data_IF_519952032860
#
_entry.id   IF_519952032860
#
_cell.length_a   1.000
_cell.length_b   1.000
_cell.length_c   1.000
_cell.angle_alpha   90.00
_cell.angle_beta   90.00
_cell.angle_gamma   90.00
#
_symmetry.space_group_name_H-M   'P 1'
#
loop_
_entity.id
_entity.type
_entity.pdbx_description
1 polymer ?
#
# COMPACT_ATOMS: atom_id res chain seq x y z
N UNK A 1 8.48 -30.23 -4.93
CA UNK A 1 7.70 -29.51 -4.18
C UNK A 1 7.09 -28.53 -4.93
N UNK A 2 6.34 -28.52 -5.24
CA UNK A 2 5.21 -27.52 -6.74
C UNK A 2 5.07 -26.03 -5.61
N UNK A 3 5.72 -25.19 -5.77
CA UNK A 3 5.27 -24.01 -4.62
C UNK A 3 4.24 -23.80 -4.66
N UNK A 4 3.47 -24.16 -3.70
CA UNK A 4 2.07 -23.33 -3.51
C UNK A 4 2.07 -21.82 -4.04
N UNK A 5 1.27 -21.66 -4.92
CA UNK A 5 0.61 -20.44 -5.84
C UNK A 5 0.36 -19.68 -4.27
N UNK A 6 0.53 -18.34 -3.72
CA UNK A 6 0.30 -17.31 -2.79
C UNK A 6 -0.64 -16.43 -3.57
N UNK A 7 -0.80 -15.66 -2.98
CA UNK A 7 -1.84 -14.01 -3.62
C UNK A 7 -0.75 -13.22 -4.19
N UNK A 8 0.79 -13.27 -3.35
CA UNK A 8 1.37 -12.60 -4.31
C UNK A 8 1.80 -12.98 -6.18
N UNK A 9 1.68 -13.85 -5.68
CA UNK A 9 2.18 -14.70 -7.29
C UNK A 9 0.91 -14.58 -8.08
N UNK A 10 -0.18 -14.49 -7.72
CA UNK A 10 -1.71 -14.06 -8.51
C UNK A 10 -1.61 -12.38 -9.11
N UNK A 11 -1.39 -11.97 -8.26
CA UNK A 11 -0.71 -10.31 -8.36
C UNK A 11 0.15 -10.34 -9.46
N UNK A 12 1.35 -11.01 -9.63
CA UNK A 12 2.38 -10.73 -9.97
C UNK A 12 1.85 -11.27 -11.36
N UNK A 13 1.31 -12.58 -11.45
CA UNK A 13 0.94 -12.95 -12.59
C UNK A 13 -0.10 -12.55 -13.85
N UNK A 14 -0.91 -11.54 -12.55
CA UNK A 14 -2.20 -10.73 -12.87
C UNK A 14 -1.65 -9.91 -14.21
N UNK A 15 -0.96 -9.07 -13.35
CA UNK A 15 -0.15 -7.23 -14.02
C UNK A 15 0.62 -8.26 -15.12
N UNK A 16 1.14 -9.07 -14.79
CA UNK A 16 2.06 -9.29 -16.45
C UNK A 16 1.56 -9.82 -17.32
N UNK A 17 0.22 -10.60 -16.92
CA UNK A 17 -1.19 -11.32 -18.10
C UNK A 17 -1.55 -10.20 -18.90
N UNK A 18 -1.32 -8.99 -17.92
CA UNK A 18 -2.91 -8.36 -18.66
C UNK A 18 -2.45 -6.94 -18.70
N UNK A 19 -1.11 -6.84 -19.06
CA UNK A 19 -0.44 -5.52 -18.90
C UNK A 19 -1.13 -4.28 -19.55
N UNK A 20 -1.32 -4.71 -20.50
CA UNK A 20 -2.34 -3.44 -21.39
C UNK A 20 -3.58 -3.36 -21.53
N UNK A 21 -4.89 -3.60 -20.75
CA UNK A 21 -5.78 -3.75 -20.10
C UNK A 21 -6.13 -2.98 -19.05
N UNK A 22 -7.06 -2.57 -19.04
CA UNK A 22 -7.64 -1.62 -17.72
C UNK A 22 -7.40 -2.44 -16.92
N UNK A 23 -6.99 -1.87 -15.78
CA UNK A 23 -6.96 -2.34 -14.54
C UNK A 23 -7.91 -1.64 -13.23
N UNK A 24 -7.54 -0.52 -13.06
CA UNK A 24 -8.40 0.08 -11.94
C UNK A 24 -8.83 1.77 -12.55
N UNK A 25 -10.04 2.22 -12.56
CA UNK A 25 -10.95 3.12 -12.62
C UNK A 25 -11.35 3.79 -11.55
N UNK A 26 -10.96 4.70 -11.46
CA UNK A 26 -11.99 6.27 -10.62
C UNK A 26 -13.34 6.47 -11.19
N UNK A 27 -14.32 6.81 -10.15
CA UNK A 27 -15.87 6.90 -11.01
C UNK A 27 -15.36 8.44 -11.34
N UNK A 28 -15.86 8.99 -12.58
CA UNK A 28 -15.38 9.90 -13.54
C UNK A 28 -14.11 10.31 -13.37
N UNK A 29 -13.20 9.82 -13.17
CA UNK A 29 -12.22 10.03 -12.74
C UNK A 29 -10.65 9.42 -13.76
N UNK A 30 -9.89 8.95 -13.46
CA UNK A 30 -8.80 8.67 -14.03
C UNK A 30 -8.88 7.07 -14.63
N UNK A 31 -8.55 6.04 -15.38
CA UNK A 31 -8.10 4.46 -15.51
C UNK A 31 -6.44 4.10 -15.76
N UNK A 32 -6.15 3.83 -14.88
CA UNK A 32 -5.02 3.05 -14.93
C UNK A 32 -5.25 1.57 -15.43
N UNK A 33 -4.10 1.54 -16.18
CA UNK A 33 -3.88 -0.33 -17.13
C UNK A 33 -3.13 -0.86 -16.00
N UNK A 34 -2.70 -2.22 -15.88
CA UNK A 34 -2.36 -3.17 -15.18
C UNK A 34 -0.49 -2.42 -15.31
N UNK A 35 -0.11 -1.98 -17.09
CA UNK A 35 1.61 -1.14 -17.03
C UNK A 35 1.32 -0.01 -15.50
N UNK A 36 0.42 0.59 -15.87
CA UNK A 36 0.67 1.58 -15.26
C UNK A 36 0.24 0.97 -12.96
N UNK A 37 -0.39 0.67 -12.91
CA UNK A 37 -0.36 -0.10 -11.79
C UNK A 37 1.15 -0.41 -11.51
N UNK A 38 1.70 -1.60 -12.21
CA UNK A 38 3.14 -1.63 -11.68
C UNK A 38 4.54 -1.03 -11.69
N UNK A 39 4.02 0.06 -12.22
CA UNK A 39 4.90 1.34 -12.87
C UNK A 39 5.14 2.30 -11.33
N UNK A 40 3.67 2.23 -10.96
CA UNK A 40 3.70 3.31 -9.69
C UNK A 40 4.21 2.04 -8.15
N UNK A 41 3.62 0.88 -8.16
CA UNK A 41 3.97 0.23 -7.76
C UNK A 41 5.63 0.34 -7.21
N UNK A 42 6.11 -0.20 -8.61
CA UNK A 42 7.89 0.00 -8.20
C UNK A 42 8.23 1.93 -8.04
N UNK A 43 7.78 2.74 -8.35
CA UNK A 43 8.13 3.97 -7.88
C UNK A 43 7.86 4.23 -6.28
N UNK A 44 6.20 3.16 -5.76
CA UNK A 44 6.39 3.28 -4.49
C UNK A 44 7.15 2.55 -3.69
N UNK A 45 7.95 1.40 -4.27
CA UNK A 45 8.62 0.63 -3.51
C UNK A 45 10.30 1.66 -3.37
N UNK A 46 10.75 2.36 -4.36
CA UNK A 46 11.70 3.36 -4.23
C UNK A 46 11.30 4.05 -2.72
N UNK A 47 10.49 4.74 -2.98
CA UNK A 47 9.83 5.25 -1.65
C UNK A 47 10.01 4.19 -0.03
N UNK A 48 9.49 3.92 -0.31
CA UNK A 48 9.59 2.63 1.48
C UNK A 48 10.91 2.17 1.54
N UNK A 49 11.78 1.92 0.43
CA UNK A 49 13.49 1.18 0.40
C UNK A 49 13.71 2.61 0.98
N UNK A 50 13.69 3.84 0.44
CA UNK A 50 14.48 4.96 0.68
C UNK A 50 14.38 5.50 2.03
N UNK A 51 12.88 5.07 3.33
CA UNK A 51 12.38 5.21 4.07
C UNK A 51 12.97 4.50 4.98
N UNK A 52 13.69 3.40 4.52
CA UNK A 52 14.01 2.16 5.47
C UNK A 52 13.29 1.20 5.93
N UNK A 53 12.18 1.50 5.16
CA UNK A 53 11.18 0.45 5.33
C UNK A 53 11.49 -1.10 5.44
N UNK A 54 11.16 -1.97 6.04
CA UNK A 54 11.77 -3.72 5.96
C UNK A 54 10.06 -4.70 6.47
N UNK A 55 10.16 -5.53 5.83
CA UNK A 55 9.26 -6.24 5.74
C UNK A 55 8.68 -6.57 7.12
N UNK A 56 6.96 -6.74 7.09
CA UNK A 56 6.70 -6.83 8.17
C UNK A 56 6.66 -5.05 8.81
N UNK A 57 7.03 -4.30 8.57
CA UNK A 57 6.80 -2.98 8.94
C UNK A 57 5.56 -2.24 8.44
N UNK A 58 4.76 -1.93 9.64
CA UNK A 58 3.45 -1.21 8.88
C UNK A 58 3.53 0.05 8.15
N UNK A 59 2.46 0.09 7.29
CA UNK A 59 2.41 1.29 6.72
C UNK A 59 0.64 1.36 6.59
N UNK A 60 0.16 2.51 7.09
CA UNK A 60 -1.00 3.01 7.23
C UNK A 60 -1.94 3.81 5.70
N UNK A 61 -3.01 3.04 5.49
CA UNK A 61 -3.54 3.85 4.17
C UNK A 61 -4.39 4.47 4.74
N UNK A 62 -5.39 5.59 4.93
CA UNK A 62 -6.72 6.29 5.08
C UNK A 62 -7.12 7.58 3.84
N UNK A 63 -7.99 6.87 3.37
CA UNK A 63 -8.78 7.88 2.39
C UNK A 63 -10.03 6.97 2.14
N UNK A 64 -10.65 7.44 0.65
CA UNK A 64 -11.38 7.24 0.15
C UNK A 64 -11.26 6.00 -1.27
N UNK A 65 -11.60 5.18 -1.39
CA UNK A 65 -11.65 4.01 -2.24
C UNK A 65 -11.04 4.51 -3.55
N UNK A 66 -10.20 4.39 -4.29
CA UNK A 66 -9.49 5.16 -5.16
C UNK A 66 -8.54 4.08 -6.23
N UNK A 67 -8.34 4.39 -7.58
CA UNK A 67 -6.89 3.85 -7.93
C UNK A 67 -6.10 4.05 -7.19
N UNK A 68 -5.53 5.47 -7.05
CA UNK A 68 -4.33 5.28 -5.90
C UNK A 68 -4.18 4.56 -4.42
N UNK A 69 -5.19 4.52 -3.89
CA UNK A 69 -5.98 4.13 -2.53
C UNK A 69 -5.38 2.51 -3.02
N UNK A 70 -6.05 1.47 -3.76
CA UNK A 70 -5.59 0.46 -4.55
C UNK A 70 -3.86 0.46 -4.60
N UNK A 71 -3.16 1.12 -4.94
CA UNK A 71 -1.75 1.22 -5.60
C UNK A 71 -0.73 1.14 -4.37
N UNK A 72 -1.54 2.18 -3.56
CA UNK A 72 -0.92 2.00 -2.20
C UNK A 72 -1.00 0.54 -1.47
N UNK A 73 -2.09 -0.11 -1.25
CA UNK A 73 -2.46 -1.40 -0.98
C UNK A 73 -1.53 -2.02 -1.62
N UNK A 74 -1.39 -2.34 -2.35
CA UNK A 74 -0.64 -3.50 -3.49
C UNK A 74 0.55 -2.92 -3.63
N UNK A 75 1.17 -2.12 -3.59
CA UNK A 75 2.36 -1.67 -3.54
C UNK A 75 3.17 -1.88 -1.83
N UNK A 76 2.22 -1.86 -0.92
CA UNK A 76 2.91 -2.06 0.45
C UNK A 76 2.67 -3.65 0.67
N UNK A 77 1.47 -4.69 -0.11
CA UNK A 77 1.96 -5.98 0.18
C UNK A 77 2.95 -6.64 -0.51
N UNK A 78 2.94 -5.59 -1.94
CA UNK A 78 3.74 -6.22 -2.59
C UNK A 78 5.30 -6.26 -2.25
N UNK A 79 5.95 -5.27 -1.78
CA UNK A 79 6.80 -5.11 -0.69
C UNK A 79 7.29 -5.87 0.40
N UNK A 80 6.27 -6.58 1.32
CA UNK A 80 6.02 -7.40 2.22
C UNK A 80 5.90 -6.92 3.34
N UNK A 81 5.80 -5.24 3.22
CA UNK A 81 5.05 -4.78 4.61
C UNK A 81 3.83 -5.18 4.77
N UNK A 82 3.45 -4.61 6.07
CA UNK A 82 2.09 -4.75 6.66
C UNK A 82 1.06 -3.17 5.90
N UNK A 83 -0.09 -3.93 5.57
CA UNK A 83 -0.87 -2.49 5.14
C UNK A 83 -1.97 -2.38 6.94
N UNK A 84 -2.08 -1.28 6.81
CA UNK A 84 -3.15 -0.82 8.08
C UNK A 84 -4.36 0.01 7.18
N UNK A 85 -5.31 -0.52 6.28
CA UNK A 85 -6.36 0.07 5.98
C UNK A 85 -7.25 0.67 7.24
N UNK A 86 -7.48 2.37 7.23
CA UNK A 86 -8.14 2.97 8.06
C UNK A 86 -9.05 3.81 7.02
N UNK A 87 -10.44 3.83 7.72
CA UNK A 87 -12.12 4.29 7.19
C UNK A 87 -11.66 5.85 7.49
N UNK A 88 -11.61 6.37 5.94
CA UNK A 88 -11.72 7.63 6.02
C UNK A 88 -12.70 8.50 6.68
N UNK A 89 -14.21 7.94 7.08
CA UNK A 89 -14.78 8.43 7.84
C UNK A 89 -14.60 8.57 9.66
N UNK A 90 -13.66 8.12 10.42
CA UNK A 90 -12.78 8.33 11.45
C UNK A 90 -12.14 9.65 11.52
N UNK A 91 -12.96 9.86 12.58
CA UNK A 91 -12.35 11.26 13.34
C UNK A 91 -10.58 11.15 13.49
N UNK A 92 -10.08 12.61 13.60
CA UNK A 92 -8.88 12.10 13.89
C UNK A 92 -8.01 11.34 15.03
N UNK A 93 -8.85 11.48 16.00
CA UNK A 93 -7.96 11.11 16.80
C UNK A 93 -8.43 9.20 17.16
N UNK A 94 -9.43 9.00 16.07
CA UNK A 94 -9.28 7.48 15.83
C UNK A 94 -7.81 7.26 15.06
N UNK A 95 -7.77 8.27 14.41
CA UNK A 95 -6.89 7.91 13.00
C UNK A 95 -5.60 8.02 13.67
N UNK A 96 -5.60 8.73 14.68
CA UNK A 96 -4.05 9.26 15.42
C UNK A 96 -3.79 7.82 16.30
N UNK A 97 -4.89 7.49 17.06
CA UNK A 97 -4.74 5.74 17.61
C UNK A 97 -4.06 4.70 16.73
N UNK A 98 -4.81 4.81 15.77
CA UNK A 98 -4.71 3.34 15.17
C UNK A 98 -3.20 3.43 13.99
N UNK A 99 -2.95 4.67 14.02
CA UNK A 99 -1.52 4.97 13.22
C UNK A 99 -0.53 4.32 14.40
N UNK A 100 -0.63 5.12 15.71
CA UNK A 100 -0.01 5.01 16.65
C UNK A 100 -0.03 3.28 17.56
N UNK A 101 -1.46 2.97 17.80
CA UNK A 101 -1.55 1.44 17.97
C UNK A 101 -0.45 0.51 17.19
N UNK A 102 -0.82 0.54 15.61
CA UNK A 102 -0.12 -0.34 14.54
C UNK A 102 1.41 -0.04 14.74
N UNK A 103 1.88 0.85 15.60
CA UNK A 103 3.37 1.07 14.84
C UNK A 103 3.79 1.69 13.70
N UNK A 104 2.59 2.21 12.52
CA UNK A 104 3.13 2.50 11.38
C UNK A 104 3.97 3.36 11.13
N UNK A 105 4.76 3.20 10.21
CA UNK A 105 6.13 4.18 10.40
C UNK A 105 5.78 4.73 8.71
N UNK A 106 5.08 4.67 7.79
CA UNK A 106 4.31 5.64 6.90
C UNK A 106 2.73 5.97 7.40
N UNK A 107 2.61 6.80 6.77
CA UNK A 107 0.72 7.03 6.57
C UNK A 107 0.66 7.93 5.06
N UNK A 108 -0.04 7.27 4.40
CA UNK A 108 -0.93 7.74 2.87
C UNK A 108 -1.89 8.05 3.73
N UNK A 109 -2.63 9.60 2.91
CA UNK A 109 -3.63 10.09 3.26
C UNK A 109 -4.24 10.81 2.84
N UNK A 110 -5.55 10.68 2.38
CA UNK A 110 -6.52 11.47 1.42
C UNK A 110 -6.83 13.13 1.69
N UNK A 111 -6.85 14.30 0.83
CA UNK A 111 -6.84 15.26 1.19
C UNK A 111 -7.89 15.36 2.56
N UNK A 112 -9.11 14.89 2.55
CA UNK A 112 -10.01 15.34 3.13
C UNK A 112 -9.73 14.91 4.44
N UNK A 113 -9.00 13.80 4.83
CA UNK A 113 -8.62 13.40 6.04
C UNK A 113 -7.44 14.04 6.52
N UNK A 114 -6.74 14.44 5.95
CA UNK A 114 -5.29 15.27 5.97
C UNK A 114 -5.11 16.52 6.44
N UNK A 115 -6.62 17.19 6.16
CA UNK A 115 -7.31 18.56 6.71
C UNK A 115 -7.40 18.60 8.15
N UNK A 116 -7.46 17.84 8.83
CA UNK A 116 -7.80 17.06 10.54
C UNK A 116 -7.24 16.66 11.00
N UNK A 117 -5.93 16.02 10.65
CA UNK A 117 -5.05 15.19 11.11
C UNK A 117 -4.00 16.34 12.10
N UNK A 118 -3.30 15.74 13.15
CA UNK A 118 -2.05 16.19 13.84
C UNK A 118 -1.05 15.49 13.97
N UNK A 119 0.28 15.43 12.98
CA UNK A 119 1.28 15.13 12.85
C UNK A 119 2.17 14.44 13.73
N UNK A 120 2.43 15.52 14.91
CA UNK A 120 3.17 15.55 16.08
C UNK A 120 2.15 14.30 16.82
N UNK A 121 0.75 14.14 16.65
CA UNK A 121 0.45 13.22 17.77
C UNK A 121 0.88 12.00 17.21
N UNK A 122 1.57 11.67 15.77
CA UNK A 122 1.99 10.57 15.37
C UNK A 122 3.45 10.27 15.38
N UNK A 123 4.07 10.33 15.97
CA UNK A 123 6.00 10.27 16.44
C UNK A 123 6.05 9.51 16.27
N UNK A 124 5.89 8.38 15.29
CA UNK A 124 6.27 7.01 15.13
C UNK A 124 6.79 7.10 13.56
N UNK A 125 5.83 7.94 13.07
CA UNK A 125 5.67 8.02 11.27
C UNK A 125 6.93 8.46 11.14
N UNK A 126 7.79 8.05 9.97
CA UNK A 126 9.12 8.81 9.06
C UNK A 126 8.49 9.63 8.28
N UNK A 127 7.16 9.45 7.79
CA UNK A 127 6.95 10.43 6.70
C UNK A 127 5.26 10.13 6.69
N UNK A 128 4.07 11.67 6.07
CA UNK A 128 3.10 10.96 5.45
C UNK A 128 3.29 11.94 4.17
N UNK A 129 2.48 10.86 3.41
CA UNK A 129 2.05 11.54 1.87
C UNK A 129 0.58 11.42 1.61
N UNK A 130 0.62 11.99 0.69
CA UNK A 130 -1.01 12.51 -0.12
C UNK A 130 -0.90 11.14 -1.02
N UNK A 131 -2.32 10.50 -0.81
CA UNK A 131 -3.23 9.82 -1.68
C UNK A 131 -3.62 10.06 -2.99
N UNK A 132 -3.77 11.24 -3.38
CA UNK A 132 -3.89 12.07 -4.82
C UNK A 132 -2.87 12.14 -5.89
N UNK A 133 -1.44 12.02 -4.92
CA UNK A 133 -0.38 12.15 -6.18
C UNK A 133 0.76 11.62 -5.50
N UNK A 134 0.79 10.90 -4.10
CA UNK A 134 1.67 10.70 -4.00
C UNK A 134 3.22 11.71 -3.27
N UNK A 135 2.82 12.87 -3.20
CA UNK A 135 3.96 14.05 -2.92
C UNK A 135 3.75 13.61 -0.93
N UNK A 136 4.99 14.59 -0.62
CA UNK A 136 5.78 14.19 0.24
C UNK A 136 4.29 15.17 1.29
N UNK A 137 3.49 15.15 2.31
CA UNK A 137 3.43 16.47 3.17
C UNK A 137 4.15 16.22 4.30
N UNK A 138 4.76 15.24 4.88
CA UNK A 138 5.08 15.22 5.96
C UNK A 138 6.59 14.60 6.04
N UNK A 139 7.84 14.85 5.79
CA UNK A 139 9.33 13.90 6.19
C UNK A 139 10.00 14.12 7.03
N UNK A 140 9.96 13.04 7.77
CA UNK A 140 11.35 13.09 9.08
C UNK A 140 12.45 12.80 8.88
N UNK A 141 13.21 12.67 7.48
CA UNK A 141 14.23 11.68 7.20
C UNK A 141 14.91 12.17 5.54
N UNK A 142 15.92 12.56 5.54
CA UNK A 142 16.30 13.31 4.33
C UNK A 142 16.62 12.19 3.11
N UNK A 143 16.79 11.18 3.33
CA UNK A 143 16.80 10.04 2.67
C UNK A 143 15.00 9.70 1.93
N UNK A 144 14.10 10.41 2.75
CA UNK A 144 12.73 9.92 2.23
C UNK A 144 11.91 11.16 1.67
N UNK A 145 12.78 12.29 2.20
CA UNK A 145 12.44 13.74 1.33
C UNK A 145 12.72 13.94 -0.11
N UNK A 146 14.65 13.55 -0.04
CA UNK A 146 15.03 12.87 -1.55
C UNK A 146 14.02 11.69 -2.33
N UNK A 147 13.89 10.95 -1.97
CA UNK A 147 13.12 10.41 -2.60
C UNK A 147 11.79 10.29 -3.35
N UNK A 148 11.51 11.50 -2.17
CA UNK A 148 9.45 12.16 -2.76
C UNK A 148 9.73 12.90 -3.60
N UNK A 149 10.76 13.47 -4.15
CA UNK A 149 11.23 14.74 -4.54
C UNK A 149 11.99 14.36 -5.87
N UNK A 150 13.24 12.71 -5.87
CA UNK A 150 13.44 12.73 -6.99
C UNK A 150 13.28 10.97 -7.53
N UNK A 151 11.37 10.46 -6.99
CA UNK A 151 11.35 9.03 -7.41
C UNK A 151 11.28 9.01 -8.94
N UNK A 152 10.91 9.77 -9.77
CA UNK A 152 10.86 9.68 -11.07
C UNK A 152 12.06 9.05 -11.78
N UNK A 153 13.25 10.14 -11.25
CA UNK A 153 14.32 10.26 -11.78
C UNK A 153 15.42 8.84 -11.37
N UNK A 154 14.96 8.32 -10.15
CA UNK A 154 15.41 7.04 -8.98
C UNK A 154 14.76 6.47 -9.79
N UNK A 155 13.66 5.99 -10.40
CA UNK A 155 13.09 5.40 -11.11
C UNK A 155 13.64 5.31 -12.79
N UNK A 156 13.87 5.94 -13.44
CA UNK A 156 14.44 6.40 -14.90
C UNK A 156 15.51 6.06 -14.71
N UNK A 157 16.87 5.96 -13.78
CA UNK A 157 17.96 5.31 -13.70
C UNK A 157 18.06 3.85 -13.34
N UNK A 158 16.64 3.34 -12.39
CA UNK A 158 16.82 1.75 -12.36
C UNK A 158 16.73 1.57 -13.65
N UNK A 159 14.93 2.11 -14.21
CA UNK A 159 14.82 1.51 -15.76
C UNK A 159 14.92 1.66 -16.98
N UNK A 160 16.12 2.48 -17.12
CA UNK A 160 16.69 3.52 -18.42
C UNK A 160 15.99 3.07 -19.98
N UNK A 161 15.65 1.83 -19.87
CA UNK A 161 14.79 1.18 -21.17
C UNK A 161 13.62 0.85 -21.40
N UNK A 162 12.83 1.60 -20.61
CA UNK A 162 11.34 1.19 -20.07
C UNK A 162 11.35 0.12 -19.38
N UNK A 163 10.32 0.46 -18.06
CA UNK A 163 9.97 -0.91 -17.33
C UNK A 163 8.76 -1.87 -18.38
N UNK A 164 8.94 -2.98 -17.56
CA UNK A 164 8.37 -4.23 -18.65
C UNK A 164 8.12 -5.12 -17.74
N UNK A 165 6.98 -6.08 -18.34
CA UNK A 165 6.58 -7.21 -17.28
C UNK A 165 7.74 -7.83 -16.71
N UNK A 166 9.40 -8.35 -17.71
CA UNK A 166 10.17 -9.36 -17.01
C UNK A 166 10.80 -8.52 -15.94
N UNK A 167 11.23 -6.84 -15.43
CA UNK A 167 11.33 -6.32 -14.36
C UNK A 167 10.45 -6.42 -13.25
N UNK A 168 9.20 -7.15 -13.09
CA UNK A 168 8.04 -7.52 -12.81
C UNK A 168 8.39 -8.57 -11.44
N UNK A 169 9.08 -8.36 -10.31
CA UNK A 169 9.08 -9.27 -8.84
C UNK A 169 8.89 -8.95 -7.76
N UNK A 170 7.98 -9.42 -7.17
CA UNK A 170 7.88 -9.07 -6.23
C UNK A 170 8.05 -10.08 -4.77
N UNK A 171 8.35 -9.28 -3.40
CA UNK A 171 8.39 -10.52 -2.39
C UNK A 171 7.49 -11.64 -2.05
N UNK A 172 7.25 -13.02 -1.67
CA UNK A 172 6.28 -13.55 -1.78
C UNK A 172 6.77 -13.84 -0.26
N UNK A 173 4.95 -13.78 0.02
CA UNK A 173 4.73 -14.01 1.19
C UNK A 173 4.48 -15.65 1.97
N UNK A 174 5.08 -15.75 3.20
CA UNK A 174 4.77 -17.13 3.46
C UNK A 174 3.07 -17.41 3.73
N UNK A 175 2.41 -18.13 4.33
CA UNK A 175 1.15 -18.17 4.32
C UNK A 175 0.60 -17.77 5.66
N UNK A 176 1.70 -17.48 6.57
CA UNK A 176 1.65 -17.29 8.15
C UNK A 176 1.87 -15.72 8.52
N UNK A 177 2.35 -15.28 7.11
CA UNK A 177 3.02 -13.90 7.58
C UNK A 177 2.01 -13.37 7.16
N UNK A 178 2.06 -12.22 8.22
CA UNK A 178 1.16 -10.95 8.49
C UNK A 178 1.42 -10.35 7.36
N UNK A 179 -0.25 -9.66 6.56
CA UNK A 179 0.00 -8.80 5.83
C UNK A 179 -0.83 -7.26 6.03
N UNK A 180 -2.06 -7.60 7.17
CA UNK A 180 -3.11 -6.57 6.83
C UNK A 180 -3.48 -6.80 8.43
N UNK A 181 -3.33 -5.58 8.79
CA UNK A 181 -4.24 -5.40 9.99
C UNK A 181 -5.94 -4.40 10.09
N UNK A 182 -6.36 -5.30 9.88
CA UNK A 182 -7.68 -4.59 9.85
C UNK A 182 -8.68 -3.87 11.22
N UNK A 183 -8.98 -2.56 11.30
CA UNK A 183 -9.40 -1.60 12.38
C UNK A 183 -10.95 -2.01 12.60
N UNK A 184 -11.67 -2.65 13.55
CA UNK A 184 -12.79 -2.65 13.33
C UNK A 184 -13.33 -1.68 14.56
N UNK A 185 -14.55 -0.77 14.73
CA UNK A 185 -15.08 0.31 15.63
C UNK A 185 -15.70 -1.03 16.31
N UNK A 186 -14.77 -0.91 17.72
CA UNK A 186 -15.14 -1.72 19.09
C UNK A 186 -16.28 -1.54 19.84
N UNK A 187 -16.80 -1.84 19.97
CA UNK A 187 -18.11 -2.04 21.22
C UNK A 187 -17.71 -1.40 22.93
N UNK A 188 -16.25 -1.46 22.79
CA UNK A 188 -16.01 -0.96 23.84
C UNK A 188 -15.23 0.63 24.09
N UNK A 189 -15.31 1.07 22.74
CA UNK A 189 -14.71 2.73 22.72
C UNK A 189 -13.31 2.31 21.96
N UNK A 190 -12.41 1.59 21.70
CA UNK A 190 -10.94 1.38 21.57
C UNK A 190 -11.37 0.75 20.49
N UNK A 191 -10.78 0.62 19.17
CA UNK A 191 -10.81 -0.15 17.81
C UNK A 191 -9.98 -1.02 17.89
N UNK A 192 -10.19 -2.27 17.55
CA UNK A 192 -9.18 -3.40 17.70
C UNK A 192 -8.68 -4.02 16.31
N UNK A 193 -8.06 -4.17 16.04
CA UNK A 193 -6.84 -5.00 15.01
C UNK A 193 -7.33 -5.98 14.94
N UNK A 194 -7.86 -6.20 14.21
CA UNK A 194 -7.55 -8.14 13.46
C UNK A 194 -6.76 -8.29 12.39
N UNK A 195 -5.67 -8.80 12.66
CA UNK A 195 -4.39 -9.47 12.64
C UNK A 195 -4.89 -10.53 10.96
N UNK A 196 -4.40 -10.72 9.78
CA UNK A 196 -4.89 -11.07 8.44
C UNK A 196 -3.67 -11.70 7.93
N UNK A 197 -3.28 -13.11 8.37
CA UNK A 197 -1.88 -13.57 7.22
C UNK A 197 -2.18 -13.71 5.48
N UNK A 198 -0.91 -13.68 5.22
CA UNK A 198 -1.09 -14.21 3.97
C UNK A 198 -2.35 -15.18 3.19
N UNK A 199 -2.39 -16.10 3.52
CA UNK A 199 -3.60 -17.66 3.92
C UNK A 199 -4.32 -17.02 3.45
N UNK A 200 -5.35 -15.68 4.32
CA UNK A 200 -6.23 -15.50 4.51
C UNK A 200 -6.45 -14.75 3.19
N UNK A 201 -5.75 -13.94 2.82
CA UNK A 201 -5.66 -13.51 1.05
C UNK A 201 -6.14 -14.01 0.21
N UNK A 202 -5.15 -15.04 0.12
CA UNK A 202 -4.80 -15.98 -0.56
C UNK A 202 -6.50 -17.13 -0.94
N UNK A 203 -7.23 -17.14 0.74
CA UNK A 203 -8.22 -17.85 0.57
C UNK A 203 -9.82 -17.28 -0.38
N UNK A 204 -10.12 -15.60 0.02
CA UNK A 204 -10.77 -14.87 -0.49
C UNK A 204 -10.35 -15.11 -1.98
N UNK A 205 -9.18 -14.95 -2.66
CA UNK A 205 -9.17 -15.00 -4.30
C UNK A 205 -9.76 -15.74 -4.59
N UNK A 206 -9.35 -17.48 -3.73
CA UNK A 206 -9.81 -18.85 -4.44
C UNK A 206 -11.05 -18.99 -4.28
N UNK A 207 -12.03 -18.02 -3.33
CA UNK A 207 -12.95 -18.60 -3.10
C UNK A 207 -14.09 -17.65 -4.26
N UNK A 208 -13.40 -16.30 -4.53
CA UNK A 208 -14.22 -15.75 -5.55
C UNK A 208 -13.36 -16.18 -6.80
N UNK A 209 -12.64 -16.67 -7.11
CA UNK A 209 -12.58 -17.37 -8.60
C UNK A 209 -13.14 -18.40 -8.84
N UNK A 210 -13.33 -19.69 -7.93
CA UNK A 210 -14.16 -20.49 -7.54
C UNK A 210 -15.57 -20.28 -8.17
N UNK A 211 -16.23 -19.05 -7.20
CA UNK A 211 -17.70 -18.46 -7.44
C UNK A 211 -18.01 -17.78 -8.70
N UNK A 212 -16.97 -17.57 -9.41
CA UNK A 212 -16.79 -16.39 -10.59
C UNK A 212 -17.25 -15.17 -10.57
N UNK A 213 -17.01 -14.69 -9.23
CA UNK A 213 -17.55 -13.62 -8.86
C UNK A 213 -16.78 -12.21 -9.26
#
# INVERSE_FOLDING_TARGET
MEQQQGFIDFIEQSIIKNWDLSALTDYKGITLQYKDVARKIAKFHIVLESAGIQPGDKIAVCGRNSAHWAVAFLATVTYGAVIVPILHEFKADNIHNIVNHSEAKLLFVGDQAWENLNEDAMPLLKGIASLTDFSALVSRCDKLTYAFEHRNEIYGRRYPKNFRPEHISYRKSAPEELVIINYTSGTTGYSKGVMLPARSMWSNITYCYEMRL
#
